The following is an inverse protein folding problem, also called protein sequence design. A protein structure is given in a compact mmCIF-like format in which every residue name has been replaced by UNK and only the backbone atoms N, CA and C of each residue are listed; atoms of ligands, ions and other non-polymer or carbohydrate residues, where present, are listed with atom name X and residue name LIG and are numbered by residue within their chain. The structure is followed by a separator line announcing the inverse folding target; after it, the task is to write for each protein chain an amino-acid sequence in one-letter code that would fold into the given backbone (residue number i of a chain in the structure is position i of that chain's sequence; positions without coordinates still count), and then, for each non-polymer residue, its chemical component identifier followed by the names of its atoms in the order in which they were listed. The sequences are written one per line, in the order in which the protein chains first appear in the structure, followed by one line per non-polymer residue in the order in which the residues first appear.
data_IF_073634263565
#
_entry.id   IF_073634263565
#
_cell.length_a   1.000
_cell.length_b   1.000
_cell.length_c   1.000
_cell.angle_alpha   90.00
_cell.angle_beta   90.00
_cell.angle_gamma   90.00
#
_symmetry.space_group_name_H-M   'P 1'
#
loop_
_entity.id
_entity.type
_entity.pdbx_description
1 polymer ?
#
# COMPACT_ATOMS: atom_id res chain seq x y z
N UNK A 1 -1.41 -4.16 -1.79
CA UNK A 1 -0.59 -5.39 -1.94
C UNK A 1 -1.43 -5.97 -1.06
N UNK A 2 -0.83 -7.50 -1.06
CA UNK A 2 -2.01 -8.71 -0.49
C UNK A 2 -0.59 -9.40 -0.06
N UNK A 3 -0.57 -9.78 1.16
CA UNK A 3 0.35 -10.80 1.94
C UNK A 3 -0.63 -11.82 2.52
N UNK A 4 0.05 -13.01 2.96
CA UNK A 4 -0.86 -14.13 3.25
C UNK A 4 -1.76 -14.36 4.44
N UNK A 5 -1.77 -13.07 5.33
CA UNK A 5 -2.31 -12.61 6.45
C UNK A 5 -3.11 -11.39 6.46
N UNK A 6 -2.89 -10.25 5.76
CA UNK A 6 -3.52 -9.20 5.55
C UNK A 6 -2.98 -8.29 4.25
N UNK A 7 -3.73 -7.48 4.16
CA UNK A 7 -3.36 -6.33 2.95
C UNK A 7 -3.24 -5.11 3.22
N UNK A 8 -1.99 -4.15 2.09
CA UNK A 8 -1.74 -2.67 2.08
C UNK A 8 -2.30 -2.07 0.98
N UNK A 9 -3.28 -1.09 1.51
CA UNK A 9 -4.14 -0.31 0.06
C UNK A 9 -3.45 1.25 0.26
N UNK A 10 -3.13 2.17 -0.61
CA UNK A 10 -2.56 3.52 -1.00
C UNK A 10 -3.54 3.73 -1.93
N UNK A 11 -4.68 4.61 -1.70
CA UNK A 11 -5.76 4.92 -2.64
C UNK A 11 -6.48 6.42 -2.02
N UNK A 12 -6.81 7.05 -3.09
CA UNK A 12 -7.35 8.26 -3.29
C UNK A 12 -9.10 8.17 -2.85
N UNK A 13 -9.68 8.72 -1.70
CA UNK A 13 -10.94 8.30 -1.53
C UNK A 13 -11.70 10.53 -1.99
N UNK A 14 -11.75 10.93 -3.06
CA UNK A 14 -12.68 11.81 -3.25
C UNK A 14 -13.56 12.96 -2.29
N UNK A 15 -14.47 11.70 -2.16
CA UNK A 15 -15.86 12.10 -1.26
C UNK A 15 -15.83 11.56 0.14
N UNK A 16 -14.35 11.58 0.57
CA UNK A 16 -14.27 11.26 2.23
C UNK A 16 -14.52 9.72 2.48
N UNK A 17 -15.21 9.28 1.76
CA UNK A 17 -16.65 7.54 2.05
C UNK A 17 -15.91 6.59 2.51
N UNK A 18 -14.29 6.57 2.79
CA UNK A 18 -13.70 5.23 2.99
C UNK A 18 -14.21 3.89 3.76
N UNK A 19 -15.54 5.26 4.80
CA UNK A 19 -15.97 3.34 5.62
C UNK A 19 -17.37 2.95 4.89
N UNK A 20 -17.45 3.44 4.10
CA UNK A 20 -19.00 3.17 2.96
C UNK A 20 -18.03 2.14 2.09
N UNK A 21 -16.96 2.94 1.16
CA UNK A 21 -16.34 1.54 0.31
C UNK A 21 -15.34 0.52 1.14
N UNK A 22 -15.33 0.36 2.66
CA UNK A 22 -14.69 -0.45 3.11
C UNK A 22 -15.36 -1.54 3.31
N UNK A 23 -16.51 -1.12 3.84
CA UNK A 23 -18.04 -2.18 4.13
C UNK A 23 -18.22 -3.02 3.16
N UNK A 24 -18.68 -2.13 1.97
CA UNK A 24 -18.95 -2.43 0.29
C UNK A 24 -17.87 -3.71 0.09
N UNK A 25 -17.05 -3.49 -0.33
CA UNK A 25 -15.81 -3.67 -0.30
C UNK A 25 -15.30 -5.73 0.62
N UNK A 26 -16.18 -5.13 1.69
CA UNK A 26 -15.27 -6.57 2.79
C UNK A 26 -16.64 -7.55 2.58
N UNK A 27 -17.72 -6.79 2.73
CA UNK A 27 -19.09 -7.35 2.27
C UNK A 27 -18.96 -8.39 1.15
N UNK A 28 -18.64 -7.76 -0.27
CA UNK A 28 -18.55 -8.27 -1.85
C UNK A 28 -17.66 -9.72 -1.38
N UNK A 29 -16.27 -8.85 -0.98
CA UNK A 29 -15.18 -10.17 -1.20
C UNK A 29 -15.34 -11.40 -0.48
N UNK A 30 -15.91 -10.92 0.98
CA UNK A 30 -16.15 -12.55 1.95
C UNK A 30 -16.72 -13.07 1.59
N UNK A 31 -18.40 -12.87 0.80
CA UNK A 31 -18.94 -13.69 -0.19
C UNK A 31 -18.75 -14.06 -1.23
N UNK A 32 -17.94 -13.28 -1.85
CA UNK A 32 -17.17 -14.34 -3.17
C UNK A 32 -16.17 -14.94 -2.68
N UNK A 33 -15.59 -15.08 -1.43
CA UNK A 33 -14.76 -15.83 -1.53
C UNK A 33 -15.30 -17.16 -0.60
N UNK A 34 -15.98 -16.96 0.51
CA UNK A 34 -17.22 -18.09 0.99
C UNK A 34 -17.63 -18.87 -0.22
N UNK A 35 -18.35 -18.50 -1.09
CA UNK A 35 -18.92 -19.15 -2.34
C UNK A 35 -17.52 -19.91 -2.97
N UNK A 36 -16.49 -19.51 -3.06
CA UNK A 36 -15.83 -20.28 -3.75
C UNK A 36 -15.31 -21.11 -2.73
N UNK A 37 -14.53 -20.80 -1.73
CA UNK A 37 -14.06 -21.52 -0.68
C UNK A 37 -14.75 -22.82 0.12
N UNK A 38 -16.02 -22.71 -0.15
CA UNK A 38 -16.91 -23.17 0.98
C UNK A 38 -16.70 -23.10 2.75
N UNK A 39 -15.89 -21.93 2.91
CA UNK A 39 -15.61 -22.12 4.29
C UNK A 39 -16.97 -20.78 4.83
N UNK A 40 -17.50 -21.05 6.20
CA UNK A 40 -18.56 -20.76 7.02
C UNK A 40 -18.00 -19.74 7.82
N UNK A 41 -16.40 -19.11 8.10
CA UNK A 41 -16.11 -18.40 8.96
C UNK A 41 -15.70 -16.94 8.69
N UNK A 42 -15.40 -16.46 9.35
CA UNK A 42 -14.96 -14.45 9.30
C UNK A 42 -13.80 -14.46 8.69
N UNK A 43 -14.02 -14.14 7.26
CA UNK A 43 -12.75 -13.59 7.10
C UNK A 43 -11.86 -12.84 6.92
N UNK A 44 -12.34 -11.40 7.83
CA UNK A 44 -11.60 -10.50 8.14
C UNK A 44 -12.10 -10.56 9.54
N UNK A 45 -10.73 -10.46 9.97
CA UNK A 45 -10.49 -10.94 11.79
C UNK A 45 -10.91 -9.24 12.14
N UNK A 46 -10.16 -8.44 12.28
CA UNK A 46 -9.98 -7.15 12.77
C UNK A 46 -10.85 -6.34 11.54
N UNK A 47 -11.08 -5.00 11.99
CA UNK A 47 -11.32 -3.86 11.70
C UNK A 47 -10.22 -3.38 10.42
N UNK A 48 -10.39 -2.84 9.73
CA UNK A 48 -9.53 -2.21 9.04
C UNK A 48 -8.39 -1.11 10.00
N UNK A 49 -7.81 -0.36 9.39
CA UNK A 49 -6.96 0.80 9.87
C UNK A 49 -6.45 1.71 9.06
N UNK A 50 -6.39 2.98 8.97
CA UNK A 50 -5.92 3.78 8.34
C UNK A 50 -5.40 4.88 8.71
N UNK A 51 -4.61 5.19 7.63
CA UNK A 51 -4.21 6.75 7.89
C UNK A 51 -4.49 7.49 6.51
N UNK A 52 -4.78 9.26 6.98
CA UNK A 52 -4.62 9.97 5.73
C UNK A 52 -3.04 10.44 5.59
N UNK A 53 -2.46 10.34 4.26
CA UNK A 53 -1.71 10.80 3.94
C UNK A 53 -1.48 12.15 3.06
N UNK A 54 -1.31 13.11 3.68
CA UNK A 54 -1.33 14.44 3.02
C UNK A 54 -0.34 15.38 3.11
N UNK A 55 0.88 14.86 2.96
CA UNK A 55 1.93 15.27 2.55
C UNK A 55 2.85 14.53 1.83
N UNK A 56 3.65 15.44 0.67
CA UNK A 56 4.40 14.18 -0.37
C UNK A 56 5.70 13.55 -0.02
N UNK A 57 6.18 14.36 1.01
CA UNK A 57 7.70 13.54 2.49
C UNK A 57 6.63 12.28 2.60
N UNK A 58 5.80 12.37 3.04
CA UNK A 58 5.58 10.94 3.81
C UNK A 58 4.44 10.49 3.39
N UNK A 59 4.22 10.62 1.93
CA UNK A 59 3.42 9.94 0.80
C UNK A 59 4.96 8.75 0.47
N UNK A 60 6.18 8.94 0.02
CA UNK A 60 7.16 8.13 -0.44
C UNK A 60 7.44 7.36 0.66
N UNK A 61 7.45 7.90 1.50
CA UNK A 61 7.85 6.61 2.89
C UNK A 61 6.30 5.93 3.05
N UNK A 62 5.44 6.19 2.57
CA UNK A 62 4.61 4.78 2.52
C UNK A 62 4.70 4.23 1.25
N UNK A 63 4.81 4.86 0.44
CA UNK A 63 5.10 4.02 -0.78
C UNK A 63 5.52 2.92 -0.83
N UNK A 64 7.08 2.90 -0.15
CA UNK A 64 8.11 2.11 0.27
C UNK A 64 7.50 1.41 0.86
N UNK A 65 7.15 1.92 1.91
CA UNK A 65 6.72 0.98 3.36
C UNK A 65 5.91 -0.25 2.41
N UNK A 66 5.27 -0.01 1.80
CA UNK A 66 4.38 -0.86 1.68
C UNK A 66 4.54 -1.73 0.49
N UNK A 67 5.40 -1.31 -0.67
CA UNK A 67 6.31 -2.02 -1.65
C UNK A 67 7.32 -3.01 -0.76
N UNK A 68 7.98 -2.60 0.13
CA UNK A 68 8.92 -3.55 0.67
C UNK A 68 8.46 -4.24 1.94
N UNK A 69 6.70 -4.44 2.05
CA UNK A 69 6.65 -5.43 3.17
C UNK A 69 6.87 -6.60 2.64
N UNK A 70 6.83 -7.07 1.22
CA UNK A 70 7.29 -8.52 1.06
C UNK A 70 9.10 -9.02 1.26
N UNK A 71 9.71 -7.78 1.26
CA UNK A 71 11.12 -8.14 1.29
C UNK A 71 11.17 -8.40 2.72
N UNK A 72 11.02 -6.90 3.36
CA UNK A 72 11.16 -7.55 4.64
C UNK A 72 10.03 -8.51 5.91
N UNK A 73 9.47 -8.94 5.28
CA UNK A 73 8.85 -10.80 5.27
C UNK A 73 9.79 -12.02 5.03
N UNK A 74 10.51 -11.65 3.74
CA UNK A 74 11.02 -12.67 3.60
C UNK A 74 10.88 -12.92 2.09
N UNK A 75 10.17 -12.68 1.82
CA UNK A 75 9.12 -13.72 0.74
C UNK A 75 9.52 -13.13 -0.80
N UNK A 76 10.20 -11.77 -1.03
CA UNK A 76 11.24 -12.39 -2.48
C UNK A 76 12.28 -11.08 -2.40
N UNK A 77 13.47 -11.18 -2.91
CA UNK A 77 14.28 -10.61 -3.46
C UNK A 77 14.17 -8.74 -3.44
N UNK A 78 13.48 -8.69 -4.61
CA UNK A 78 13.25 -7.77 -5.17
C UNK A 78 11.49 -7.21 -5.18
N UNK A 79 11.51 -5.93 -5.25
CA UNK A 79 9.45 -5.50 -4.82
C UNK A 79 9.10 -6.06 -6.03
N UNK A 80 9.53 -6.01 -7.32
CA UNK A 80 8.89 -6.54 -8.60
C UNK A 80 8.94 -8.12 -8.60
N UNK A 81 8.99 -8.49 -7.92
CA UNK A 81 9.33 -10.11 -7.63
C UNK A 81 7.97 -10.61 -7.37
N UNK A 82 6.84 -9.74 -6.07
CA UNK A 82 6.66 -10.09 -5.66
C UNK A 82 5.03 -9.96 -6.46
N UNK A 83 4.16 -11.05 -6.99
CA UNK A 83 3.02 -11.55 -7.80
C UNK A 83 2.29 -10.91 -7.41
N UNK A 84 1.90 -10.43 -5.95
CA UNK A 84 0.35 -10.23 -4.72
C UNK A 84 0.32 -8.79 -4.86
N UNK A 85 1.34 -8.13 -5.74
CA UNK A 85 1.50 -6.41 -5.59
C UNK A 85 0.80 -6.03 -7.23
N UNK A 86 0.50 -4.55 -6.57
CA UNK A 86 -0.01 -3.68 -8.00
C UNK A 86 1.87 -3.28 -8.87
N UNK A 87 2.83 -3.37 -8.18
CA UNK A 87 4.03 -3.17 -8.93
C UNK A 87 4.02 -4.29 -10.05
N UNK A 88 4.28 -5.69 -9.19
CA UNK A 88 3.97 -6.81 -10.68
C UNK A 88 3.77 -6.46 -11.65
N UNK A 89 2.51 -6.17 -11.93
CA UNK A 89 1.36 -5.53 -12.71
C UNK A 89 1.38 -4.65 -13.69
N UNK A 90 2.04 -3.47 -13.16
CA UNK A 90 2.56 -2.49 -13.84
C UNK A 90 3.33 -2.52 -15.14
N UNK A 91 2.21 -2.17 -16.46
CA UNK A 91 2.66 -2.43 -18.02
C UNK A 91 1.77 -3.58 -18.56
N UNK A 92 1.78 -4.51 -17.74
CA UNK A 92 1.42 -6.51 -17.70
C UNK A 92 -0.23 -5.96 -18.07
N UNK A 93 -0.43 -5.34 -16.93
CA UNK A 93 -2.51 -5.63 -16.83
C UNK A 93 -3.05 -4.17 -16.39
N UNK A 94 -4.67 -3.73 -17.61
CA UNK A 94 -5.27 -3.02 -17.63
C UNK A 94 -6.12 -2.84 -16.61
N UNK A 95 -5.76 -1.91 -15.51
CA UNK A 95 -6.83 -1.55 -14.74
C UNK A 95 -8.29 -0.61 -14.91
N UNK A 96 -8.20 -1.04 -16.18
CA UNK A 96 -9.21 0.27 -16.62
C UNK A 96 -10.60 0.53 -15.91
N UNK A 97 -11.22 -0.02 -14.54
CA UNK A 97 -11.89 0.05 -13.60
C UNK A 97 -11.48 1.32 -12.53
N UNK A 98 -10.01 1.38 -12.47
CA UNK A 98 -9.00 1.56 -11.25
C UNK A 98 -8.29 2.05 -11.81
N UNK A 99 -8.75 3.52 -11.84
CA UNK A 99 -7.28 4.48 -12.10
C UNK A 99 -6.60 4.74 -11.31
N UNK A 100 -5.29 3.82 -11.49
CA UNK A 100 -4.08 4.01 -10.96
C UNK A 100 -3.38 4.78 -11.75
N UNK A 101 -3.43 5.84 -11.26
CA UNK A 101 -2.78 7.09 -11.68
C UNK A 101 -1.38 5.92 -11.01
N UNK A 102 -0.11 6.07 -12.22
CA UNK A 102 1.21 5.73 -11.39
C UNK A 102 1.16 7.12 -10.46
N UNK A 103 1.35 6.69 -9.25
CA UNK A 103 2.39 7.30 -8.36
C UNK A 103 3.22 7.27 -8.39
N UNK A 104 4.19 6.65 -9.11
CA UNK A 104 5.08 5.88 -9.76
C UNK A 104 5.04 5.95 -11.21
N UNK A 105 6.08 6.90 -11.73
CA UNK A 105 6.97 6.77 -13.27
C UNK A 105 7.04 5.34 -13.13
N UNK A 106 7.97 4.75 -14.00
CA UNK A 106 7.81 3.43 -14.74
C UNK A 106 9.50 4.03 -14.95
N UNK A 107 10.53 3.48 -14.41
CA UNK A 107 12.00 3.76 -14.44
C UNK A 107 12.85 3.19 -13.68
N UNK A 108 14.57 2.90 -14.24
CA UNK A 108 15.62 2.87 -13.51
C UNK A 108 15.88 3.16 -12.18
N UNK A 109 15.39 4.27 -11.74
CA UNK A 109 15.47 5.33 -11.20
C UNK A 109 14.42 5.00 -9.86
N UNK A 110 13.35 4.61 -10.14
CA UNK A 110 12.20 4.54 -9.35
C UNK A 110 12.81 2.98 -8.75
N UNK A 111 13.42 2.01 -9.66
CA UNK A 111 13.30 0.45 -9.24
C UNK A 111 14.39 0.76 -8.20
N UNK A 112 15.34 1.62 -8.49
CA UNK A 112 16.87 1.78 -7.91
C UNK A 112 16.39 1.95 -6.29
N UNK A 113 15.17 3.03 -6.51
CA UNK A 113 14.89 4.10 -5.44
C UNK A 113 13.66 2.70 -4.05
N UNK A 114 12.87 1.91 -5.25
CA UNK A 114 12.00 1.14 -4.55
C UNK A 114 12.85 -0.08 -4.00
N UNK A 115 14.13 -0.39 -4.25
CA UNK A 115 14.46 -1.78 -3.74
C UNK A 115 15.22 -0.96 -2.42
N UNK A 116 16.03 -0.22 -2.65
CA UNK A 116 17.03 0.45 -1.52
C UNK A 116 16.44 0.68 -0.33
N UNK A 117 16.97 -0.03 0.92
CA UNK A 117 16.46 -0.17 2.08
C UNK A 117 15.83 1.02 2.79
N UNK A 118 14.72 1.18 3.25
CA UNK A 118 14.69 1.95 4.16
C UNK A 118 15.04 2.17 5.19
N UNK A 119 15.76 3.09 5.79
CA UNK A 119 16.66 3.87 6.67
C UNK A 119 15.87 3.85 7.99
N UNK A 120 16.73 4.04 9.52
CA UNK A 120 15.85 3.76 10.84
C UNK A 120 15.38 4.88 10.47
N UNK A 121 15.02 6.06 10.54
CA UNK A 121 14.13 7.56 10.57
C UNK A 121 12.71 6.88 9.57
N UNK A 122 12.88 6.96 8.57
CA UNK A 122 11.91 6.17 7.82
C UNK A 122 11.10 5.11 8.24
N UNK A 123 11.62 4.14 8.79
CA UNK A 123 10.96 3.00 9.36
C UNK A 123 10.23 3.56 11.17
N UNK A 124 10.53 4.41 11.56
CA UNK A 124 9.95 4.92 12.53
C UNK A 124 8.91 6.34 12.45
N UNK A 125 9.02 6.62 11.20
CA UNK A 125 7.97 7.23 11.06
C UNK A 125 7.03 6.97 10.44
N UNK A 126 7.04 5.42 9.55
CA UNK A 126 6.29 4.58 9.32
C UNK A 126 5.15 4.27 10.76
N UNK A 127 6.18 3.69 11.66
CA UNK A 127 5.97 3.31 13.07
C UNK A 127 4.81 4.01 13.93
N UNK A 128 5.57 5.55 13.98
CA UNK A 128 4.54 6.62 14.76
C UNK A 128 3.19 7.06 14.10
N UNK A 129 3.14 6.84 12.76
CA UNK A 129 2.04 7.18 11.07
C UNK A 129 0.99 6.33 11.63
N UNK A 130 1.20 4.79 11.29
CA UNK A 130 0.56 4.23 11.21
C UNK A 130 -0.22 3.90 12.60
N UNK A 131 -0.32 4.32 13.84
CA UNK A 131 -0.74 4.34 14.81
C UNK A 131 -1.89 5.68 15.01
N UNK A 132 -1.48 6.24 13.91
CA UNK A 132 -2.82 7.64 13.77
C UNK A 132 -3.41 7.64 12.64
N UNK A 133 -4.95 7.89 12.84
CA UNK A 133 -5.65 8.38 11.71
C UNK A 133 -5.09 9.85 10.63
N UNK A 134 -4.58 10.57 11.24
CA UNK A 134 -3.59 11.50 10.61
C UNK A 134 -2.16 11.80 11.22
N UNK A 135 -1.26 12.07 10.25
CA UNK A 135 0.34 11.85 10.58
C UNK A 135 0.61 13.25 9.73
N UNK A 136 1.47 14.23 10.51
CA UNK A 136 2.33 14.79 10.22
C UNK A 136 3.56 14.61 10.12
N UNK A 137 4.71 15.04 9.30
CA UNK A 137 6.15 14.47 9.19
C UNK A 137 6.74 15.65 9.53
N UNK A 138 7.55 15.81 10.88
CA UNK A 138 8.33 16.93 10.99
C UNK A 138 9.42 17.35 10.47
N UNK A 139 9.47 18.28 9.79
CA UNK A 139 10.38 19.10 8.68
C UNK A 139 11.69 18.42 9.06
N UNK A 140 12.48 17.80 8.66
CA UNK A 140 13.74 17.49 8.44
C UNK A 140 13.92 17.21 6.70
N UNK A 141 14.22 18.23 6.11
CA UNK A 141 14.47 18.75 4.31
C UNK A 141 13.70 17.41 3.74
N UNK A 142 12.67 17.97 3.46
CA UNK A 142 11.91 17.37 2.06
C UNK A 142 12.58 16.31 1.50
N UNK A 143 12.45 15.38 1.64
CA UNK A 143 12.93 14.08 0.85
C UNK A 143 11.76 14.15 -0.33
N UNK A 144 11.93 14.97 -1.31
CA UNK A 144 10.81 14.96 -2.36
C UNK A 144 11.08 13.27 -3.27
N UNK A 145 9.85 13.55 -3.65
CA UNK A 145 10.06 12.23 -4.61
C UNK A 145 11.11 12.82 -5.85
N UNK A 146 11.77 11.76 -6.28
CA UNK A 146 12.63 12.26 -7.54
C UNK A 146 11.62 13.23 -8.88
N UNK A 147 11.63 13.92 -8.82
CA UNK A 147 11.35 15.35 -9.58
C UNK A 147 10.71 13.98 -10.92
N UNK A 148 9.88 13.28 -11.17
CA UNK A 148 9.51 12.83 -12.61
C UNK A 148 8.58 13.68 -13.17
#
# INVERSE_FOLDING_TARGET
MLMGNHYHMLATFPDSNIDKVMYEFGRNFSMKLRNRSGRINRMFGDRYKWSIVQQQSYLSNVVKYVYQNPLRAGLCARCEDYNYSTYSKFGKESFADMKIQPLLEEGEEFKDWINNQMNSDQLDCMRRGMKRSEFKLRSKGDMKLPNF
#
